data_IF_243532124067
#
_entry.id   IF_243532124067
#
_cell.length_a   1.000
_cell.length_b   1.000
_cell.length_c   1.000
_cell.angle_alpha   90.00
_cell.angle_beta   90.00
_cell.angle_gamma   90.00
#
_symmetry.space_group_name_H-M   'P 1'
#
loop_
_entity.id
_entity.type
_entity.pdbx_description
1 polymer ?
#
# COMPACT_ATOMS: atom_id res chain seq x y z
N UNK A 1 47.65 -55.24 -54.24
CA UNK A 1 47.60 -56.56 -54.28
C UNK A 1 46.53 -57.23 -53.66
N UNK A 2 45.47 -57.26 -53.78
CA UNK A 2 44.63 -57.99 -54.47
C UNK A 2 44.40 -59.18 -53.83
N UNK A 3 43.35 -59.53 -53.54
CA UNK A 3 42.28 -61.10 -53.96
C UNK A 3 41.26 -60.99 -52.86
N UNK A 4 39.93 -60.21 -53.09
CA UNK A 4 38.70 -61.48 -54.20
C UNK A 4 38.48 -62.76 -53.14
N UNK A 5 37.28 -63.25 -52.93
CA UNK A 5 35.94 -63.00 -53.59
C UNK A 5 35.59 -64.22 -52.79
N UNK A 6 33.97 -63.72 -52.46
CA UNK A 6 32.30 -64.81 -52.61
C UNK A 6 31.59 -64.43 -51.67
N UNK A 7 30.26 -63.50 -51.63
CA UNK A 7 29.19 -64.06 -52.70
C UNK A 7 28.24 -64.76 -52.40
N UNK A 8 27.57 -63.99 -51.82
CA UNK A 8 26.01 -64.02 -51.85
C UNK A 8 25.17 -63.29 -51.16
N UNK A 9 23.82 -62.72 -51.91
CA UNK A 9 22.65 -62.77 -52.70
C UNK A 9 21.76 -61.61 -53.20
N UNK A 10 21.29 -61.28 -53.90
CA UNK A 10 20.18 -60.45 -54.12
C UNK A 10 19.27 -60.62 -52.81
N UNK A 11 18.55 -59.48 -52.46
CA UNK A 11 17.17 -59.08 -53.01
C UNK A 11 17.00 -57.43 -52.30
N UNK A 12 16.19 -56.35 -53.77
CA UNK A 12 15.25 -55.62 -53.24
C UNK A 12 14.43 -55.41 -51.99
N UNK A 13 14.48 -54.52 -51.72
CA UNK A 13 12.60 -54.58 -50.77
C UNK A 13 13.05 -52.41 -50.73
N UNK A 14 11.45 -52.51 -51.15
CA UNK A 14 11.08 -51.43 -50.84
C UNK A 14 10.43 -51.20 -48.94
N UNK A 15 11.36 -49.95 -48.41
CA UNK A 15 10.80 -49.62 -47.35
C UNK A 15 10.13 -48.21 -48.01
N UNK A 16 9.36 -48.51 -48.25
CA UNK A 16 7.88 -47.48 -47.74
C UNK A 16 7.67 -47.04 -46.13
N UNK A 17 8.73 -46.04 -45.81
CA UNK A 17 8.48 -45.81 -44.56
C UNK A 17 8.26 -44.62 -43.41
N UNK A 18 7.15 -44.40 -43.11
CA UNK A 18 6.16 -43.47 -42.96
C UNK A 18 6.99 -42.01 -42.28
N UNK A 19 6.17 -40.82 -42.56
CA UNK A 19 6.56 -39.33 -42.10
C UNK A 19 5.81 -39.80 -41.16
N UNK A 20 6.58 -39.83 -39.76
CA UNK A 20 5.78 -39.75 -38.39
C UNK A 20 6.00 -38.11 -38.13
N UNK A 21 5.14 -37.76 -38.38
CA UNK A 21 4.73 -35.93 -37.63
C UNK A 21 4.72 -36.11 -36.34
N UNK A 22 5.64 -36.13 -34.92
CA UNK A 22 5.73 -36.07 -33.75
C UNK A 22 4.55 -34.55 -33.87
N UNK A 23 3.50 -34.64 -33.84
CA UNK A 23 2.73 -34.02 -32.88
C UNK A 23 3.35 -34.00 -31.45
N UNK A 24 4.16 -32.87 -31.24
CA UNK A 24 4.46 -32.68 -29.87
C UNK A 24 3.43 -31.78 -29.58
N UNK A 25 2.75 -32.18 -28.52
CA UNK A 25 1.41 -31.40 -27.96
C UNK A 25 2.66 -29.63 -27.61
N UNK A 26 1.89 -28.80 -28.19
CA UNK A 26 1.98 -27.57 -27.52
C UNK A 26 1.81 -27.60 -26.26
N UNK A 27 2.50 -28.19 -25.45
CA UNK A 27 2.33 -27.56 -23.72
C UNK A 27 2.64 -25.96 -23.85
N UNK A 28 1.26 -25.31 -24.44
CA UNK A 28 1.12 -24.06 -23.90
C UNK A 28 1.40 -24.05 -22.16
N UNK A 29 2.50 -24.12 -21.63
CA UNK A 29 3.01 -23.73 -20.80
C UNK A 29 2.27 -22.05 -19.99
N UNK A 30 0.96 -22.41 -19.50
CA UNK A 30 0.38 -20.77 -18.89
C UNK A 30 1.07 -20.13 -18.95
N UNK A 31 1.09 -18.78 -19.34
CA UNK A 31 2.24 -18.01 -19.02
C UNK A 31 1.04 -17.10 -18.31
N UNK A 32 1.95 -16.71 -17.11
CA UNK A 32 1.28 -15.58 -15.88
C UNK A 32 0.67 -14.44 -17.11
N UNK A 33 -0.32 -13.65 -16.55
CA UNK A 33 -1.30 -12.62 -17.32
C UNK A 33 -0.13 -11.20 -16.39
N UNK A 34 0.85 -11.51 -15.67
CA UNK A 34 1.48 -10.11 -15.22
C UNK A 34 2.67 -9.26 -16.72
N UNK A 35 3.09 -8.37 -16.33
CA UNK A 35 3.91 -7.74 -17.17
C UNK A 35 5.40 -8.11 -16.32
N UNK A 36 5.96 -8.77 -18.30
CA UNK A 36 7.70 -9.23 -17.99
C UNK A 36 8.37 -8.19 -17.23
N UNK A 37 8.24 -7.13 -17.01
CA UNK A 37 8.99 -6.19 -16.49
C UNK A 37 8.19 -4.81 -16.15
N UNK A 38 8.84 -4.58 -15.00
CA UNK A 38 8.27 -2.64 -14.56
C UNK A 38 9.40 -1.73 -14.36
N UNK A 39 9.01 -0.88 -14.54
CA UNK A 39 9.78 0.63 -13.52
C UNK A 39 10.14 0.60 -12.55
N UNK A 40 9.90 -0.58 -11.53
CA UNK A 40 9.87 -0.49 -10.13
C UNK A 40 10.37 -2.35 -10.04
N UNK A 41 11.52 -2.68 -9.91
CA UNK A 41 11.37 -4.07 -10.11
C UNK A 41 11.65 -4.31 -8.15
N UNK A 42 12.11 -3.32 -7.45
CA UNK A 42 11.78 -3.52 -6.39
C UNK A 42 11.38 -2.82 -4.94
N UNK A 43 11.36 -3.35 -3.89
CA UNK A 43 10.07 -2.32 -3.28
C UNK A 43 11.47 -1.56 -3.11
N UNK A 44 13.20 -2.26 -2.40
CA UNK A 44 13.86 -1.96 -1.97
C UNK A 44 14.69 -0.15 -2.42
N UNK A 45 14.60 0.50 -1.51
CA UNK A 45 14.85 1.94 -1.94
C UNK A 45 14.27 2.83 -2.27
N UNK A 46 12.69 2.56 -1.89
CA UNK A 46 11.46 3.04 -2.01
C UNK A 46 10.95 3.82 -0.96
N UNK A 47 9.86 4.33 -0.51
CA UNK A 47 9.07 5.16 0.64
C UNK A 47 7.90 5.18 -0.17
N UNK A 48 7.11 3.91 0.46
CA UNK A 48 5.61 3.94 -0.66
C UNK A 48 4.52 4.18 0.81
N UNK A 49 3.59 4.85 0.53
CA UNK A 49 2.68 4.78 1.04
C UNK A 49 1.35 4.64 1.22
N UNK A 50 0.40 4.24 2.31
CA UNK A 50 -1.09 3.32 2.36
C UNK A 50 -1.44 4.99 1.39
N UNK A 51 -2.66 4.06 0.71
CA UNK A 51 -3.25 4.63 -0.02
C UNK A 51 -4.93 4.83 -0.02
N UNK A 52 -5.77 5.11 0.78
CA UNK A 52 -7.14 4.90 0.93
C UNK A 52 -8.38 5.51 -0.32
N UNK A 53 -8.01 6.56 -0.06
CA UNK A 53 -9.17 6.54 -1.37
C UNK A 53 -11.07 6.88 -1.36
N UNK A 54 -10.90 6.48 -0.33
CA UNK A 54 -12.54 5.68 0.19
C UNK A 54 -13.10 7.59 0.48
N UNK A 55 -12.68 9.17 0.51
CA UNK A 55 -13.39 10.41 0.80
C UNK A 55 -14.72 10.17 -0.12
N UNK A 56 -15.82 10.58 0.32
CA UNK A 56 -16.46 10.73 -0.89
C UNK A 56 -17.41 11.85 -0.69
N UNK A 57 -18.18 12.50 -1.74
CA UNK A 57 -18.85 14.11 -1.29
C UNK A 57 -20.38 13.77 -1.88
N UNK A 58 -21.06 14.77 -1.18
CA UNK A 58 -23.03 14.81 -1.42
C UNK A 58 -22.32 15.31 -3.25
N UNK A 59 -23.10 15.09 -4.30
CA UNK A 59 -22.72 15.18 -5.65
C UNK A 59 -21.03 14.97 -6.80
N UNK A 60 -20.63 13.96 -6.12
CA UNK A 60 -19.51 13.64 -6.58
C UNK A 60 -19.43 12.68 -7.99
N UNK A 61 -20.49 11.98 -8.15
CA UNK A 61 -21.00 10.85 -8.54
C UNK A 61 -20.84 9.74 -8.54
N UNK A 62 -20.54 9.79 -7.30
CA UNK A 62 -20.32 8.20 -6.68
C UNK A 62 -21.63 7.87 -6.07
N UNK A 63 -22.42 8.94 -5.71
CA UNK A 63 -23.94 8.53 -4.96
C UNK A 63 -23.62 7.77 -3.21
N UNK A 64 -22.64 8.12 -2.67
CA UNK A 64 -22.30 7.32 -1.69
C UNK A 64 -22.19 8.36 -0.40
N UNK A 65 -22.33 9.74 -1.20
CA UNK A 65 -22.84 11.13 0.07
C UNK A 65 -20.96 11.52 0.55
N UNK A 66 -21.34 11.96 2.17
CA UNK A 66 -20.60 12.39 2.92
C UNK A 66 -19.45 10.84 3.45
N UNK A 67 -19.22 9.96 2.49
CA UNK A 67 -18.41 8.66 3.08
C UNK A 67 -17.19 8.81 3.63
N UNK A 68 -16.46 8.78 4.99
CA UNK A 68 -15.37 8.76 5.27
C UNK A 68 -15.34 9.81 5.91
N UNK A 69 -16.67 11.31 5.57
CA UNK A 69 -16.45 12.64 6.42
C UNK A 69 -17.34 12.32 7.36
N UNK A 70 -18.51 11.55 7.26
CA UNK A 70 -19.43 11.65 8.24
C UNK A 70 -19.72 10.74 9.21
N UNK A 71 -19.85 11.07 10.34
CA UNK A 71 -20.23 10.56 11.54
C UNK A 71 -21.76 10.34 11.79
N UNK A 72 -22.18 9.05 12.10
CA UNK A 72 -24.22 8.88 12.20
C UNK A 72 -24.56 9.25 11.05
N UNK A 73 -24.14 9.10 9.74
CA UNK A 73 -25.11 9.73 8.46
C UNK A 73 -24.84 11.54 8.20
N UNK A 74 -24.05 11.88 8.86
CA UNK A 74 -24.00 13.61 8.48
C UNK A 74 -22.45 14.16 9.03
N UNK A 75 -22.20 15.04 7.57
CA UNK A 75 -21.36 15.80 8.16
C UNK A 75 -21.48 17.41 8.22
N UNK A 76 -21.50 17.84 9.36
CA UNK A 76 -21.64 19.24 9.81
C UNK A 76 -21.01 19.29 10.99
N UNK A 77 -21.37 20.64 11.55
CA UNK A 77 -20.21 20.86 13.12
C UNK A 77 -21.41 20.13 13.96
N UNK A 78 -20.04 19.44 14.93
CA UNK A 78 -20.47 18.70 16.33
C UNK A 78 -20.43 17.41 15.56
N UNK A 79 -20.73 16.59 14.13
CA UNK A 79 -20.50 15.51 13.61
C UNK A 79 -19.90 15.30 12.44
N UNK A 80 -18.71 14.92 12.61
CA UNK A 80 -17.77 14.28 11.52
C UNK A 80 -16.82 12.98 12.41
N UNK A 81 -16.27 12.46 11.05
CA UNK A 81 -15.17 11.92 11.38
C UNK A 81 -13.49 12.42 10.96
N UNK A 82 -13.32 13.35 10.31
CA UNK A 82 -11.56 13.86 10.25
C UNK A 82 -11.41 14.85 11.13
N UNK A 83 -10.24 14.67 11.67
CA UNK A 83 -9.50 15.70 12.68
C UNK A 83 -8.38 16.44 12.19
N UNK A 84 -7.98 16.30 10.69
CA UNK A 84 -7.24 17.03 9.43
C UNK A 84 -8.03 17.89 8.65
N UNK A 85 -7.93 18.72 8.20
CA UNK A 85 -8.27 19.10 6.68
C UNK A 85 -7.70 19.58 6.30
N UNK A 86 -7.60 19.40 4.73
CA UNK A 86 -6.97 19.10 3.73
C UNK A 86 -7.08 20.63 3.00
N UNK A 87 -5.54 20.91 2.49
CA UNK A 87 -5.48 22.04 1.97
C UNK A 87 -5.58 22.48 0.46
N UNK A 88 -6.92 22.89 0.27
CA UNK A 88 -7.49 22.85 -1.00
C UNK A 88 -6.99 23.81 -2.20
N UNK A 89 -6.18 24.67 -1.82
CA UNK A 89 -5.67 25.37 -2.95
C UNK A 89 -5.50 25.05 -4.40
N UNK A 90 -5.00 23.79 -4.56
CA UNK A 90 -4.58 23.46 -5.96
C UNK A 90 -5.35 22.17 -6.30
N UNK A 91 -6.55 21.85 -5.67
CA UNK A 91 -8.13 20.90 -5.80
C UNK A 91 -8.49 21.99 -7.03
N UNK A 92 -8.81 20.72 -8.27
CA UNK A 92 -9.45 21.67 -9.58
C UNK A 92 -10.57 21.48 -9.02
N UNK A 93 -11.59 20.55 -8.44
CA UNK A 93 -12.91 19.84 -8.08
C UNK A 93 -12.69 20.11 -6.24
N UNK A 94 -13.95 21.13 -5.91
CA UNK A 94 -14.00 21.42 -4.70
C UNK A 94 -16.02 21.34 -4.03
N UNK A 95 -15.40 20.80 -3.26
CA UNK A 95 -17.05 20.42 -2.55
C UNK A 95 -17.06 21.24 -1.48
N UNK A 96 -18.36 22.20 -1.65
CA UNK A 96 -18.23 22.88 -0.34
C UNK A 96 -19.03 22.13 0.92
N UNK A 97 -18.77 22.49 2.02
CA UNK A 97 -19.07 21.62 3.26
C UNK A 97 -19.91 22.69 4.02
N UNK A 98 -20.84 22.16 5.36
CA UNK A 98 -21.65 23.03 6.10
C UNK A 98 -20.72 23.96 6.79
N UNK A 99 -19.38 23.29 7.10
CA UNK A 99 -18.86 24.19 8.31
C UNK A 99 -17.61 25.49 7.26
N UNK A 100 -17.06 26.23 8.06
CA UNK A 100 -16.31 27.60 8.25
C UNK A 100 -15.67 27.97 8.43
N UNK A 101 -14.74 29.20 7.67
CA UNK A 101 -13.34 29.32 8.53
C UNK A 101 -13.64 30.54 9.22
N UNK A 102 -12.55 30.53 10.02
CA UNK A 102 -12.83 31.87 11.74
C UNK A 102 -13.59 33.01 10.42
N UNK A 103 -13.20 33.32 9.52
CA UNK A 103 -13.38 34.52 8.53
C UNK A 103 -14.73 34.42 8.00
N UNK A 104 -15.53 33.48 8.19
CA UNK A 104 -16.95 33.21 7.89
C UNK A 104 -17.34 32.76 6.09
N UNK A 105 -15.82 32.41 5.63
CA UNK A 105 -16.12 31.61 4.33
C UNK A 105 -16.00 30.24 4.14
N UNK A 106 -17.38 29.78 3.44
CA UNK A 106 -17.14 28.27 3.31
C UNK A 106 -15.90 27.98 2.87
N UNK A 107 -16.08 26.32 4.12
CA UNK A 107 -14.82 25.54 3.72
C UNK A 107 -15.07 24.60 3.23
N UNK A 108 -14.20 23.71 2.53
CA UNK A 108 -14.61 22.98 0.94
C UNK A 108 -13.42 21.56 1.38
N UNK A 109 -14.04 20.68 0.70
CA UNK A 109 -13.09 19.28 0.89
C UNK A 109 -12.85 18.68 -0.72
N UNK A 110 -12.19 17.77 -0.58
CA UNK A 110 -11.99 16.86 -1.87
C UNK A 110 -12.79 15.82 -1.98
N UNK A 111 -13.30 15.21 -3.07
CA UNK A 111 -13.71 13.25 -3.02
C UNK A 111 -13.05 13.24 -3.89
N UNK A 112 -12.13 11.73 -3.59
CA UNK A 112 -11.45 10.20 -4.02
C UNK A 112 -11.98 9.68 -5.30
N UNK A 113 -12.91 10.09 -5.57
CA UNK A 113 -14.11 9.55 -7.19
C UNK A 113 -13.31 10.72 -7.67
N UNK A 114 -13.51 12.13 -7.76
CA UNK A 114 -13.15 12.71 -8.82
C UNK A 114 -11.77 12.88 -9.06
N UNK A 115 -11.99 11.86 -10.52
CA UNK A 115 -9.88 11.39 -11.32
C UNK A 115 -9.07 12.90 -11.03
N UNK A 116 -9.55 14.12 -11.01
CA UNK A 116 -8.66 15.46 -10.84
C UNK A 116 -8.22 15.55 -9.37
N UNK A 117 -8.58 15.00 -8.63
CA UNK A 117 -8.47 14.71 -6.89
C UNK A 117 -6.77 13.61 -7.16
N UNK A 118 -7.26 12.39 -7.43
CA UNK A 118 -5.86 11.17 -7.97
C UNK A 118 -4.86 12.01 -8.62
N UNK A 119 -5.29 12.82 -9.79
CA UNK A 119 -4.57 12.93 -10.69
C UNK A 119 -3.13 13.70 -10.06
N UNK A 120 -3.82 15.10 -9.43
CA UNK A 120 -3.02 15.50 -7.95
C UNK A 120 -2.65 15.10 -7.15
N UNK A 121 -2.69 13.91 -6.49
CA UNK A 121 -1.95 13.16 -5.47
C UNK A 121 -0.84 12.85 -5.89
N UNK A 122 -1.10 12.05 -7.15
CA UNK A 122 0.12 11.14 -8.05
C UNK A 122 0.97 12.42 -8.75
N UNK A 123 0.27 13.47 -8.81
CA UNK A 123 1.64 15.16 -9.04
C UNK A 123 1.93 14.91 -8.22
N UNK A 124 1.90 15.01 -7.11
CA UNK A 124 2.35 15.63 -5.72
C UNK A 124 3.73 14.36 -5.31
N UNK A 125 3.72 12.96 -5.57
CA UNK A 125 3.96 12.16 -5.68
C UNK A 125 5.24 12.23 -6.02
N UNK A 126 4.94 12.85 -7.58
CA UNK A 126 6.01 12.62 -8.19
C UNK A 126 7.34 13.93 -7.98
N UNK A 127 6.34 14.99 -7.61
CA UNK A 127 7.40 16.54 -7.46
C UNK A 127 7.98 16.16 -6.27
N UNK A 128 7.59 15.38 -5.25
CA UNK A 128 8.52 15.75 -4.15
C UNK A 128 9.25 14.25 -3.85
N UNK A 129 9.02 13.41 -4.69
CA UNK A 129 9.92 12.05 -4.48
C UNK A 129 9.71 11.07 -3.87
N UNK A 130 8.07 11.11 -3.54
CA UNK A 130 7.48 10.30 -2.67
C UNK A 130 7.45 8.71 -3.98
N UNK A 131 7.71 7.53 -3.70
CA UNK A 131 8.25 6.15 -4.83
C UNK A 131 6.46 5.98 -5.10
N UNK A 132 5.86 6.09 -4.29
CA UNK A 132 4.20 5.86 -5.26
C UNK A 132 3.24 5.27 -3.93
N UNK A 133 2.37 4.40 -3.97
CA UNK A 133 1.28 3.90 -3.00
C UNK A 133 1.11 2.61 -2.98
N UNK A 134 0.54 1.62 -2.15
CA UNK A 134 -0.23 0.91 -1.91
C UNK A 134 -1.58 1.20 -1.84
N UNK A 135 -2.73 1.33 -3.00
CA UNK A 135 -4.12 1.07 -2.77
C UNK A 135 -4.22 0.04 -1.93
N UNK A 136 -5.08 0.61 -1.10
CA UNK A 136 -5.55 0.14 0.36
C UNK A 136 -7.57 -0.42 -0.62
N UNK A 137 -7.00 -2.05 -0.64
CA UNK A 137 -8.82 -2.56 -0.82
C UNK A 137 -9.16 -3.15 0.64
N UNK A 138 -10.19 -3.03 1.34
CA UNK A 138 -10.82 -3.58 2.38
C UNK A 138 -12.09 -4.89 1.70
N UNK A 139 -11.65 -6.07 2.70
CA UNK A 139 -12.84 -6.86 2.04
C UNK A 139 -13.81 -6.50 1.79
N UNK A 140 -14.47 -5.57 3.13
CA UNK A 140 -15.95 -5.24 2.81
C UNK A 140 -16.46 -4.42 1.77
N UNK A 141 -15.40 -4.12 0.32
CA UNK A 141 -15.43 -3.60 -0.96
C UNK A 141 -15.69 -4.52 -1.58
N UNK A 142 -15.35 -5.93 -1.43
CA UNK A 142 -15.80 -7.60 -2.32
C UNK A 142 -17.03 -7.94 -1.99
N UNK A 143 -17.77 -6.87 -0.88
CA UNK A 143 -18.80 -7.71 -0.53
C UNK A 143 -20.31 -6.71 -1.27
N UNK A 144 -19.82 -6.01 -1.74
CA UNK A 144 -20.81 -5.10 -2.81
C UNK A 144 -20.65 -4.00 -3.34
N UNK A 145 -21.30 -3.96 -4.51
CA UNK A 145 -21.52 -3.58 -5.92
C UNK A 145 -21.02 -2.21 -5.93
N UNK A 146 -21.44 -1.60 -5.18
CA UNK A 146 -21.19 0.03 -5.14
C UNK A 146 -20.04 0.08 -4.50
N UNK A 147 -19.04 -0.19 -3.46
CA UNK A 147 -18.30 0.16 -2.58
C UNK A 147 -17.05 -1.01 -3.55
N UNK A 148 -17.10 -2.22 -4.48
CA UNK A 148 -16.55 -2.41 -5.62
C UNK A 148 -16.29 -1.20 -6.67
N UNK A 149 -17.62 -0.97 -7.00
CA UNK A 149 -17.69 0.06 -8.48
C UNK A 149 -16.90 1.73 -8.08
N UNK A 150 -17.23 2.02 -6.89
CA UNK A 150 -16.30 3.24 -6.50
C UNK A 150 -14.47 2.65 -6.34
N UNK A 151 -14.10 1.66 -5.77
CA UNK A 151 -12.75 1.27 -5.13
C UNK A 151 -12.29 0.66 -6.94
N UNK A 152 -12.85 0.38 -7.86
CA UNK A 152 -12.56 0.45 -8.90
C UNK A 152 -12.16 1.61 -9.90
N UNK A 153 -12.81 2.53 -9.66
CA UNK A 153 -13.18 3.37 -10.52
C UNK A 153 -11.86 4.65 -9.50
N UNK A 154 -11.47 4.31 -8.48
CA UNK A 154 -10.33 5.17 -7.89
C UNK A 154 -9.36 4.38 -8.11
N UNK A 155 -9.04 3.12 -8.60
CA UNK A 155 -8.23 2.45 -8.77
C UNK A 155 -7.67 2.70 -10.32
N UNK A 156 -8.98 2.41 -11.51
CA UNK A 156 -8.54 2.96 -12.85
C UNK A 156 -8.30 4.19 -12.87
N UNK A 157 -8.50 5.63 -11.65
CA UNK A 157 -7.50 6.55 -12.08
C UNK A 157 -6.64 6.88 -11.03
N UNK A 158 -6.00 5.83 -10.58
CA UNK A 158 -5.01 5.58 -9.94
C UNK A 158 -4.03 4.91 -10.69
N UNK A 159 -4.21 4.04 -11.49
CA UNK A 159 -3.45 3.38 -12.43
C UNK A 159 -3.17 4.50 -13.51
N UNK A 160 -4.12 4.85 -14.13
CA UNK A 160 -4.03 6.18 -14.99
C UNK A 160 -3.06 7.21 -14.64
N UNK A 161 -2.93 7.80 -13.63
CA UNK A 161 -1.83 9.07 -12.75
C UNK A 161 -0.68 7.92 -12.27
N UNK A 162 -0.23 7.05 -12.12
CA UNK A 162 1.09 6.28 -11.52
C UNK A 162 1.84 6.39 -13.07
N UNK A 163 0.89 5.87 -14.36
CA UNK A 163 1.45 5.93 -15.41
C UNK A 163 2.13 6.95 -16.40
N UNK A 164 1.36 8.11 -15.95
CA UNK A 164 0.78 9.53 -16.08
C UNK A 164 2.52 10.47 -15.76
N UNK A 165 2.79 9.70 -14.42
CA UNK A 165 3.41 10.90 -13.52
C UNK A 165 4.76 9.62 -13.21
N UNK A 166 5.09 8.43 -14.08
CA UNK A 166 6.34 7.80 -13.68
C UNK A 166 6.47 7.32 -12.01
N UNK A 167 4.94 7.12 -11.50
CA UNK A 167 5.00 6.76 -9.95
C UNK A 167 4.78 5.17 -9.33
N UNK A 168 5.57 4.54 -8.46
CA UNK A 168 4.43 2.91 -7.94
C UNK A 168 2.92 2.93 -7.53
N UNK A 169 2.62 2.09 -7.97
CA UNK A 169 1.44 1.33 -7.82
C UNK A 169 1.50 0.16 -7.38
N UNK A 170 0.62 -0.09 -6.17
CA UNK A 170 0.61 -1.54 -5.33
C UNK A 170 -0.82 -1.90 -4.92
N UNK A 171 -1.20 -3.36 -5.22
CA UNK A 171 -2.17 -3.51 -4.16
C UNK A 171 -2.13 -3.96 -3.07
N UNK A 172 -2.77 -3.42 -1.55
CA UNK A 172 -2.80 -3.90 -0.48
C UNK A 172 -4.70 -4.55 -0.07
N UNK A 173 -4.34 -5.47 0.22
CA UNK A 173 -6.14 -6.25 0.53
C UNK A 173 -6.01 -6.16 1.83
N UNK A 174 -7.02 -4.90 2.68
CA UNK A 174 -6.82 -5.13 4.35
C UNK A 174 -7.90 -6.44 4.36
N UNK A 175 -7.52 -7.48 4.62
CA UNK A 175 -8.37 -8.39 5.01
C UNK A 175 -8.83 -8.87 6.69
N UNK A 176 -8.77 -7.59 7.20
CA UNK A 176 -9.20 -7.42 8.81
C UNK A 176 -10.48 -7.73 9.35
N UNK A 177 -11.55 -7.57 8.24
CA UNK A 177 -12.72 -8.02 8.53
C UNK A 177 -13.40 -8.89 7.45
N UNK A 178 -12.08 -9.43 7.16
CA UNK A 178 -12.71 -10.51 6.31
C UNK A 178 -13.74 -12.05 6.77
N UNK A 179 -14.73 -11.94 6.26
CA UNK A 179 -15.19 -13.48 6.45
C UNK A 179 -14.81 -14.58 5.65
N UNK A 180 -14.11 -15.27 7.08
CA UNK A 180 -13.46 -16.28 6.39
C UNK A 180 -14.42 -17.35 5.27
N UNK A 181 -15.80 -17.34 5.82
CA UNK A 181 -16.26 -18.16 4.66
C UNK A 181 -16.66 -17.69 3.43
N UNK A 182 -15.93 -16.58 2.81
CA UNK A 182 -16.10 -15.46 1.73
C UNK A 182 -14.67 -15.39 1.32
N UNK A 183 -13.29 -16.19 1.80
CA UNK A 183 -12.05 -15.42 1.29
C UNK A 183 -11.99 -15.87 0.45
N UNK A 184 -13.29 -16.34 -0.95
CA UNK A 184 -12.57 -16.44 -2.10
C UNK A 184 -12.81 -15.39 -2.77
N UNK A 185 -13.65 -14.26 -2.30
CA UNK A 185 -13.84 -13.42 -3.04
C UNK A 185 -12.35 -12.34 -3.19
N UNK A 186 -11.86 -11.79 -2.31
CA UNK A 186 -10.17 -11.75 -2.88
C UNK A 186 -9.53 -12.33 -4.16
N UNK A 187 -9.91 -13.67 -4.29
CA UNK A 187 -8.96 -14.58 -5.18
C UNK A 187 -9.69 -13.68 -6.84
N UNK A 188 -11.54 -14.23 -6.59
CA UNK A 188 -11.78 -13.66 -7.53
C UNK A 188 -11.76 -11.81 -7.89
N UNK A 189 -12.08 -10.98 -6.95
CA UNK A 189 -11.51 -9.71 -6.74
C UNK A 189 -9.84 -9.40 -7.58
N UNK A 190 -9.34 -10.36 -7.01
CA UNK A 190 -7.61 -10.14 -8.36
C UNK A 190 -7.47 -10.04 -9.55
N UNK A 191 -8.32 -11.60 -10.07
CA UNK A 191 -8.61 -12.18 -11.12
C UNK A 191 -9.06 -10.75 -12.00
N UNK A 192 -10.19 -10.08 -11.49
CA UNK A 192 -10.55 -9.23 -12.37
C UNK A 192 -10.01 -8.15 -12.49
N UNK A 193 -9.14 -7.45 -11.40
CA UNK A 193 -7.77 -6.43 -11.51
C UNK A 193 -7.21 -6.93 -12.10
N UNK A 194 -6.49 -7.86 -12.49
CA UNK A 194 -5.56 -8.25 -13.75
C UNK A 194 -6.25 -8.25 -14.63
N UNK A 195 -7.58 -8.60 -14.71
CA UNK A 195 -8.13 -9.00 -16.19
C UNK A 195 -8.71 -7.65 -17.03
N UNK A 196 -9.37 -6.97 -16.05
CA UNK A 196 -10.30 -5.49 -16.44
C UNK A 196 -9.44 -4.31 -16.25
N UNK A 197 -8.65 -4.41 -15.11
CA UNK A 197 -8.10 -2.91 -14.88
C UNK A 197 -6.87 -3.04 -15.50
N UNK A 198 -6.20 -3.81 -15.69
CA UNK A 198 -4.80 -4.21 -16.25
C UNK A 198 -3.73 -4.29 -15.23
N UNK A 199 -3.67 -4.61 -14.05
CA UNK A 199 -3.75 -3.45 -13.03
C UNK A 199 -1.95 -4.31 -12.49
N UNK A 200 -1.75 -5.68 -13.03
CA UNK A 200 -0.40 -5.58 -12.99
C UNK A 200 0.51 -5.88 -14.21
N UNK A 201 -0.21 -5.31 -15.50
CA UNK A 201 0.33 -5.36 -17.21
C UNK A 201 -0.23 -4.09 -17.83
N UNK A 202 0.27 -3.09 -17.81
CA UNK A 202 0.07 -1.66 -17.81
C UNK A 202 0.65 -1.40 -19.49
N UNK A 203 1.07 -2.74 -20.00
CA UNK A 203 2.27 -2.26 -21.41
C UNK A 203 3.87 -1.99 -20.67
N UNK A 204 4.32 -1.81 -21.96
CA UNK A 204 6.04 -0.87 -21.35
C UNK A 204 6.12 -0.12 -20.65
N UNK A 205 5.00 0.82 -20.21
CA UNK A 205 5.83 1.55 -19.07
C UNK A 205 4.97 1.27 -17.84
N UNK A 206 4.82 0.03 -17.38
CA UNK A 206 4.34 -0.64 -16.27
C UNK A 206 4.90 -0.30 -14.88
N UNK A 207 3.98 0.27 -13.80
CA UNK A 207 4.29 1.25 -12.78
C UNK A 207 4.23 0.30 -11.66
N UNK A 208 3.45 -0.68 -12.12
CA UNK A 208 2.77 -1.73 -10.91
C UNK A 208 4.26 -2.47 -10.19
N UNK A 209 4.40 -2.10 -8.75
CA UNK A 209 5.34 -2.42 -7.77
C UNK A 209 6.05 -3.71 -8.22
N UNK A 210 6.99 -4.32 -8.54
CA UNK A 210 7.63 -5.46 -8.50
C UNK A 210 8.61 -5.42 -7.19
N UNK A 211 8.82 -7.04 -6.62
CA UNK A 211 9.55 -7.34 -5.73
C UNK A 211 10.68 -8.69 -6.41
N UNK A 212 11.53 -9.13 -5.91
CA UNK A 212 12.27 -10.22 -6.45
C UNK A 212 11.83 -10.74 -7.97
N UNK A 213 11.84 -9.34 -8.84
CA UNK A 213 11.32 -9.34 -9.94
C UNK A 213 9.70 -10.08 -10.34
N UNK A 214 8.93 -9.76 -9.35
CA UNK A 214 7.65 -10.30 -9.43
C UNK A 214 6.25 -9.66 -9.11
N UNK A 215 5.23 -9.83 -9.68
CA UNK A 215 4.49 -8.84 -8.89
C UNK A 215 4.07 -8.74 -7.28
N UNK A 216 4.16 -7.24 -6.80
CA UNK A 216 4.26 -7.39 -5.28
C UNK A 216 2.61 -7.31 -4.85
N UNK A 217 1.90 -8.53 -4.29
CA UNK A 217 0.74 -8.44 -3.82
C UNK A 217 1.28 -8.17 -2.30
N UNK A 218 -0.19 -6.90 -1.46
CA UNK A 218 0.36 -6.87 -0.24
C UNK A 218 -1.56 -7.43 0.80
N UNK A 219 -0.99 -8.00 1.93
CA UNK A 219 -2.16 -8.26 2.66
C UNK A 219 -2.27 -7.75 3.97
N UNK A 220 -3.23 -7.03 4.79
CA UNK A 220 -3.14 -6.68 6.18
C UNK A 220 -4.24 -7.12 6.83
N UNK A 221 -3.96 -7.18 8.17
CA UNK A 221 -4.80 -7.56 9.25
C UNK A 221 -5.06 -8.97 9.17
N UNK A 222 -3.67 -10.05 9.39
CA UNK A 222 -3.88 -10.98 9.58
C UNK A 222 -3.29 -11.86 11.17
N UNK A 223 -3.33 -12.19 12.29
CA UNK A 223 -3.19 -12.27 12.99
C UNK A 223 -3.24 -11.28 14.42
N UNK A 224 -3.99 -10.46 13.68
CA UNK A 224 -4.41 -8.79 14.96
C UNK A 224 -5.40 -9.92 16.05
N UNK A 225 -5.03 -9.34 16.98
CA UNK A 225 -5.63 -10.12 18.35
C UNK A 225 -7.24 -9.54 18.48
N UNK A 226 -6.78 -8.36 18.24
CA UNK A 226 -8.33 -7.61 18.42
C UNK A 226 -9.53 -7.66 17.33
N UNK A 227 -9.71 -9.20 16.23
CA UNK A 227 -9.96 -9.26 15.60
C UNK A 227 -10.81 -11.06 16.21
N UNK A 228 -11.87 -11.20 15.55
CA UNK A 228 -12.66 -12.44 16.14
C UNK A 228 -11.78 -13.54 15.78
N UNK A 229 -11.09 -13.71 14.37
CA UNK A 229 -10.16 -14.97 13.63
C UNK A 229 -9.38 -13.96 13.20
N UNK A 230 -7.80 -14.84 13.23
CA UNK A 230 -6.58 -14.79 12.70
C UNK A 230 -6.38 -14.52 11.41
N UNK A 231 -7.89 -15.34 11.12
CA UNK A 231 -7.68 -15.17 9.28
C UNK A 231 -6.60 -16.32 8.94
N UNK A 232 -6.13 -17.12 9.80
CA UNK A 232 -4.50 -17.78 9.64
C UNK A 232 -5.07 -19.09 8.18
N UNK A 233 -6.24 -20.24 8.55
CA UNK A 233 -6.06 -21.19 7.53
C UNK A 233 -6.96 -20.19 6.48
N UNK A 234 -6.95 -19.51 6.30
CA UNK A 234 -7.64 -18.88 5.09
C UNK A 234 -6.80 -18.41 4.17
N UNK A 235 -5.66 -17.41 5.21
CA UNK A 235 -4.60 -16.70 4.70
C UNK A 235 -3.60 -17.96 3.72
N UNK A 236 -3.28 -19.14 4.31
CA UNK A 236 -2.89 -20.32 3.47
C UNK A 236 -3.50 -20.61 1.58
N UNK A 237 -4.44 -20.43 2.24
CA UNK A 237 -5.09 -20.87 1.00
C UNK A 237 -5.03 -19.75 -0.60
N UNK A 238 -5.09 -18.49 -0.02
CA UNK A 238 -5.14 -16.93 -0.61
C UNK A 238 -3.61 -17.15 -0.91
N UNK A 239 -2.56 -17.12 -0.28
CA UNK A 239 -1.00 -17.13 -0.77
C UNK A 239 -0.75 -18.20 -1.51
N UNK A 240 -0.81 -19.38 -1.41
CA UNK A 240 -1.01 -20.73 -2.24
C UNK A 240 -1.50 -19.99 -3.60
N UNK A 241 -2.23 -19.20 -3.78
CA UNK A 241 -3.27 -18.81 -5.44
C UNK A 241 -2.11 -17.38 -5.67
N UNK A 242 -2.18 -16.53 -4.86
CA UNK A 242 -1.38 -15.63 -5.69
C UNK A 242 0.22 -16.09 -5.98
N UNK A 243 0.87 -16.94 -5.03
CA UNK A 243 2.20 -17.74 -5.41
C UNK A 243 1.83 -18.78 -6.78
N UNK A 244 1.24 -19.28 -6.86
CA UNK A 244 1.07 -20.86 -7.30
C UNK A 244 0.41 -20.38 -8.15
N UNK A 245 -0.74 -19.87 -8.19
CA UNK A 245 -1.71 -20.25 -9.65
C UNK A 245 -0.99 -19.78 -11.47
N UNK A 246 -1.41 -20.77 -12.44
CA UNK A 246 -0.69 -20.77 -13.25
C UNK A 246 -0.73 -19.27 -14.10
N UNK A 247 -1.78 -18.84 -14.17
CA UNK A 247 -2.31 -17.59 -15.12
C UNK A 247 -1.94 -16.34 -14.18
N UNK A 248 -2.72 -16.33 -13.08
CA UNK A 248 -2.76 -15.14 -12.05
C UNK A 248 -2.06 -14.60 -10.67
N UNK A 249 -1.25 -16.30 -10.73
CA UNK A 249 -0.20 -16.15 -9.37
C UNK A 249 0.89 -15.86 -9.55
N UNK A 250 2.38 -16.31 -9.51
CA UNK A 250 3.88 -16.18 -9.27
C UNK A 250 4.20 -14.28 -8.73
N UNK A 251 3.44 -14.02 -7.68
CA UNK A 251 3.44 -12.68 -7.11
C UNK A 251 4.55 -12.88 -5.83
N UNK A 252 5.07 -12.01 -5.80
CA UNK A 252 5.71 -11.91 -4.30
C UNK A 252 4.96 -11.42 -3.29
N UNK A 253 4.73 -11.28 -2.29
CA UNK A 253 3.89 -11.23 -1.14
C UNK A 253 4.57 -10.27 -0.03
N UNK A 254 4.03 -9.44 0.04
CA UNK A 254 4.17 -8.09 1.07
C UNK A 254 3.05 -8.27 2.17
N UNK A 255 3.63 -8.84 3.73
CA UNK A 255 2.60 -9.34 4.63
C UNK A 255 2.70 -8.10 6.16
N UNK A 256 1.77 -7.01 6.38
CA UNK A 256 1.14 -6.88 6.98
C UNK A 256 0.72 -7.63 8.25
N UNK A 257 1.61 -7.37 9.52
CA UNK A 257 1.09 -7.91 10.62
C UNK A 257 1.24 -7.03 11.55
N UNK A 258 0.58 -7.40 12.97
CA UNK A 258 0.98 -6.90 14.27
C UNK A 258 2.36 -6.32 14.86
N UNK A 259 2.05 -5.91 15.69
CA UNK A 259 3.47 -5.10 15.76
C UNK A 259 4.42 -6.01 16.94
N UNK A 260 3.85 -6.79 17.76
CA UNK A 260 4.35 -8.08 18.35
C UNK A 260 4.53 -8.96 17.86
N UNK A 261 4.27 -9.45 16.64
CA UNK A 261 4.95 -10.53 15.42
C UNK A 261 5.59 -11.24 16.30
N UNK A 262 6.76 -10.66 16.35
CA UNK A 262 7.79 -11.75 16.83
C UNK A 262 7.86 -12.85 17.76
N UNK A 263 7.08 -11.94 18.53
CA UNK A 263 6.89 -12.77 20.36
C UNK A 263 5.68 -13.59 20.51
N UNK A 264 4.91 -13.15 19.65
CA UNK A 264 3.39 -13.21 19.58
C UNK A 264 2.73 -12.18 20.87
N UNK A 265 3.50 -11.02 20.99
CA UNK A 265 3.00 -10.33 22.13
C UNK A 265 1.25 -9.79 21.73
N UNK A 266 1.08 -8.85 22.48
CA UNK A 266 -0.05 -8.31 23.28
C UNK A 266 -1.05 -7.80 22.26
N UNK A 267 -0.49 -7.86 20.88
CA UNK A 267 -1.48 -7.30 20.14
C UNK A 267 -1.39 -8.19 18.47
N UNK A 268 -0.84 -9.41 19.30
CA UNK A 268 -1.57 -11.13 18.42
C UNK A 268 -2.64 -11.44 19.10
N UNK A 269 -3.50 -12.44 18.29
CA UNK A 269 -4.09 -13.80 18.80
C UNK A 269 -3.45 -14.92 19.28
N UNK A 270 -1.94 -15.09 19.60
CA UNK A 270 -1.29 -15.60 20.18
C UNK A 270 -1.21 -16.88 19.33
N UNK A 271 -1.61 -16.94 17.97
CA UNK A 271 -1.50 -18.29 17.56
C UNK A 271 0.05 -18.33 16.81
N UNK A 272 0.44 -19.29 17.06
CA UNK A 272 1.58 -20.04 16.21
C UNK A 272 1.91 -20.21 15.01
N UNK A 273 0.82 -20.65 14.23
CA UNK A 273 0.84 -20.59 12.92
C UNK A 273 1.04 -18.75 12.11
N UNK A 274 1.02 -18.19 12.77
CA UNK A 274 1.19 -17.03 12.15
C UNK A 274 2.91 -16.62 11.95
N UNK A 275 3.88 -17.47 12.49
CA UNK A 275 5.15 -17.62 11.94
C UNK A 275 5.34 -18.50 10.68
N UNK A 276 4.33 -19.68 10.10
CA UNK A 276 4.29 -20.14 9.35
C UNK A 276 3.75 -19.42 7.84
N UNK A 277 3.04 -18.37 8.57
CA UNK A 277 2.24 -17.18 7.16
C UNK A 277 3.56 -16.41 6.29
N UNK A 278 4.08 -15.84 7.98
CA UNK A 278 5.36 -14.98 7.85
C UNK A 278 6.47 -15.58 7.10
N UNK A 279 6.67 -17.31 6.84
CA UNK A 279 7.43 -17.57 6.70
C UNK A 279 7.37 -17.80 4.40
N UNK A 280 6.11 -17.69 4.16
CA UNK A 280 5.87 -17.90 3.24
C UNK A 280 5.61 -16.22 2.37
N UNK A 281 6.31 -15.28 2.91
CA UNK A 281 5.63 -13.92 2.75
C UNK A 281 7.44 -13.56 2.23
N UNK A 282 7.46 -12.80 1.42
CA UNK A 282 9.20 -11.62 1.02
C UNK A 282 9.04 -10.69 1.93
N UNK A 283 8.38 -10.10 2.21
CA UNK A 283 8.30 -8.73 2.83
C UNK A 283 7.32 -8.63 4.27
N UNK A 284 8.13 -8.70 5.24
CA UNK A 284 7.40 -8.54 6.84
C UNK A 284 7.04 -6.73 6.82
N UNK A 285 5.71 -6.13 7.37
CA UNK A 285 5.48 -5.32 7.49
C UNK A 285 4.40 -5.06 9.00
N UNK A 286 4.96 -4.91 9.70
CA UNK A 286 4.51 -4.34 11.03
C UNK A 286 3.33 -3.25 11.26
N UNK A 287 2.60 -2.97 11.54
CA UNK A 287 1.76 -1.68 12.05
C UNK A 287 2.16 -1.40 13.20
N UNK A 288 2.47 -0.14 13.22
CA UNK A 288 3.21 0.50 14.24
C UNK A 288 2.29 2.10 14.31
N UNK A 289 1.19 2.30 13.87
CA UNK A 289 0.36 3.96 14.69
C UNK A 289 -0.13 3.39 15.94
N UNK A 290 0.21 4.09 16.76
CA UNK A 290 -0.66 4.21 17.89
C UNK A 290 0.58 3.59 18.92
N UNK A 291 1.47 2.71 18.56
CA UNK A 291 2.12 1.88 19.53
C UNK A 291 3.43 2.94 20.20
N UNK A 292 3.45 4.02 19.81
CA UNK A 292 4.67 4.72 20.53
C UNK A 292 4.37 6.24 20.24
N UNK A 293 4.99 7.05 20.82
CA UNK A 293 5.37 8.62 20.69
C UNK A 293 6.65 9.25 20.03
N UNK A 294 6.89 10.46 20.49
CA UNK A 294 8.19 10.64 19.47
C UNK A 294 9.34 10.12 20.90
N UNK A 295 8.36 10.53 22.11
CA UNK A 295 9.34 10.16 23.32
C UNK A 295 9.41 9.25 23.71
N UNK A 296 8.87 7.57 23.86
CA UNK A 296 8.86 6.72 23.60
C UNK A 296 9.18 5.62 22.34
N UNK A 297 9.31 6.23 21.28
CA UNK A 297 9.99 5.45 19.65
C UNK A 297 11.65 4.72 20.04
N UNK A 298 12.14 5.37 20.78
CA UNK A 298 13.67 5.35 21.15
C UNK A 298 13.32 3.90 21.79
N UNK A 299 13.25 3.85 23.29
CA UNK A 299 13.09 2.24 23.55
C UNK A 299 12.02 1.55 22.95
N UNK A 300 10.29 1.37 22.21
CA UNK A 300 10.37 1.01 21.20
C UNK A 300 11.46 0.15 19.46
N UNK A 301 12.20 1.23 19.26
CA UNK A 301 13.40 1.02 18.18
C UNK A 301 14.10 -0.22 18.85
N UNK A 302 14.95 0.35 20.21
CA UNK A 302 15.90 -0.86 20.86
C UNK A 302 15.20 -2.17 20.90
N UNK A 303 13.86 -2.40 21.65
CA UNK A 303 13.21 -3.94 22.06
C UNK A 303 12.71 -4.86 21.04
N UNK A 304 12.01 -4.07 19.78
CA UNK A 304 11.64 -4.63 18.49
C UNK A 304 11.54 -4.07 17.32
N UNK A 305 11.97 -3.22 16.50
CA UNK A 305 12.06 -2.84 15.55
C UNK A 305 13.74 -3.59 15.37
N UNK A 306 14.78 -3.48 15.94
CA UNK A 306 15.62 -3.57 16.06
C UNK A 306 16.01 -5.24 15.63
N UNK A 307 15.18 -6.05 16.82
CA UNK A 307 15.44 -7.83 16.78
C UNK A 307 14.54 -8.11 15.93
N UNK A 308 13.52 -7.49 15.14
CA UNK A 308 12.72 -7.64 14.13
C UNK A 308 13.05 -8.10 12.84
N UNK A 309 14.37 -6.57 12.43
CA UNK A 309 15.44 -6.02 11.50
C UNK A 309 15.81 -7.69 11.56
N UNK A 310 16.63 -8.24 12.37
CA UNK A 310 17.44 -8.95 12.56
C UNK A 310 16.63 -11.08 12.53
N UNK A 311 15.77 -10.86 12.57
CA UNK A 311 14.85 -12.01 12.51
C UNK A 311 14.60 -12.20 11.28
N UNK A 312 14.06 -10.64 10.38
CA UNK A 312 13.67 -10.84 8.98
C UNK A 312 15.08 -11.44 8.05
N UNK A 313 16.16 -10.76 9.05
CA UNK A 313 17.49 -11.25 7.82
C UNK A 313 17.69 -12.27 7.86
N UNK A 314 17.54 -13.42 9.21
CA UNK A 314 17.80 -14.51 9.33
C UNK A 314 16.85 -15.82 8.92
N UNK A 315 15.99 -15.24 8.41
CA UNK A 315 14.82 -16.09 7.80
C UNK A 315 14.51 -15.84 6.42
N UNK A 316 15.64 -14.86 5.69
CA UNK A 316 15.41 -14.31 4.53
C UNK A 316 14.73 -13.68 3.86
N UNK A 317 13.69 -12.59 4.74
CA UNK A 317 12.75 -11.96 4.63
C UNK A 317 13.13 -9.94 4.29
N UNK A 318 12.46 -9.61 3.72
CA UNK A 318 12.63 -8.21 3.44
C UNK A 318 12.15 -7.54 4.75
N UNK A 319 12.28 -6.45 5.51
CA UNK A 319 11.85 -6.18 6.24
C UNK A 319 10.88 -4.60 6.10
N UNK A 320 9.80 -4.08 6.18
CA UNK A 320 9.31 -2.57 5.90
C UNK A 320 8.63 -1.80 6.85
N UNK A 321 9.43 -1.14 7.99
CA UNK A 321 8.72 -0.65 9.00
C UNK A 321 7.60 0.51 9.06
N UNK A 322 6.49 0.37 9.55
CA UNK A 322 5.79 1.53 9.15
C UNK A 322 6.19 2.57 10.18
N UNK A 323 6.38 3.97 9.37
CA UNK A 323 6.46 5.27 9.64
C UNK A 323 5.48 6.41 9.89
N UNK A 324 5.30 7.40 10.38
CA UNK A 324 3.66 8.10 10.53
C UNK A 324 3.98 9.04 11.21
N UNK A 325 3.30 10.63 10.68
CA UNK A 325 3.60 12.21 10.84
C UNK A 325 3.15 12.27 11.89
N UNK A 326 2.04 11.61 12.23
CA UNK A 326 1.27 11.73 13.72
C UNK A 326 -0.15 11.09 13.93
N UNK A 327 -0.53 11.23 14.81
CA UNK A 327 -2.15 10.29 15.24
C UNK A 327 -2.66 11.06 15.74
N UNK A 328 -4.34 11.64 15.41
CA UNK A 328 -5.30 12.17 15.98
C UNK A 328 -7.02 11.41 15.22
N UNK A 329 -7.85 10.90 16.04
CA UNK A 329 -9.37 10.70 15.47
C UNK A 329 -9.93 11.15 16.49
N UNK A 330 -9.91 12.24 17.31
CA UNK A 330 -10.59 12.71 18.25
C UNK A 330 -12.45 12.91 17.78
N UNK A 331 -12.59 13.48 16.53
CA UNK A 331 -14.12 13.59 16.03
C UNK A 331 -14.48 12.52 15.34
N UNK A 332 -13.86 11.37 15.37
CA UNK A 332 -14.30 9.77 14.81
C UNK A 332 -14.21 9.20 16.26
N UNK A 333 -14.09 8.90 17.45
CA UNK A 333 -13.43 8.22 18.39
C UNK A 333 -14.24 8.80 19.72
N UNK A 334 -15.36 8.65 20.61
CA UNK A 334 -15.47 9.24 21.91
C UNK A 334 -14.45 9.16 22.87
N UNK A 335 -14.56 10.16 23.36
CA UNK A 335 -13.15 9.61 25.02
C UNK A 335 -11.98 10.14 24.27
N UNK A 336 -11.67 10.41 22.89
CA UNK A 336 -10.14 10.50 22.53
C UNK A 336 -9.53 11.07 22.86
N UNK A 337 -7.99 11.58 22.79
CA UNK A 337 -7.38 13.19 22.75
C UNK A 337 -7.06 13.50 21.42
N UNK A 338 -7.89 14.92 21.06
CA UNK A 338 -7.17 15.13 19.74
C UNK A 338 -5.54 15.70 19.84
N UNK A 339 -4.82 15.54 19.06
CA UNK A 339 -3.63 15.54 18.80
C UNK A 339 -2.64 14.40 19.37
N UNK A 340 -3.39 13.37 19.87
CA UNK A 340 -2.81 12.15 20.71
C UNK A 340 -1.49 12.34 20.22
N UNK A 341 -1.01 11.88 19.19
CA UNK A 341 0.51 12.32 18.86
C UNK A 341 0.74 13.11 17.98
N UNK A 342 1.45 14.06 18.27
CA UNK A 342 1.51 15.71 18.00
C UNK A 342 2.52 15.44 16.53
N UNK A 343 2.99 15.53 15.61
CA UNK A 343 3.54 15.67 14.38
C UNK A 343 5.10 16.38 14.87
N UNK A 344 4.95 17.64 15.41
CA UNK A 344 6.42 18.35 15.89
C UNK A 344 6.78 18.69 14.88
N UNK A 345 6.34 19.49 13.99
CA UNK A 345 6.86 20.13 12.94
C UNK A 345 8.17 18.56 11.89
N UNK A 346 7.71 17.76 11.98
CA UNK A 346 8.37 16.62 11.08
C UNK A 346 9.40 15.76 11.99
N UNK A 347 9.59 16.20 13.32
CA UNK A 347 10.80 15.74 13.95
C UNK A 347 10.39 14.40 14.66
N UNK A 348 9.03 14.16 14.95
CA UNK A 348 8.74 12.62 15.05
C UNK A 348 8.68 11.97 14.00
N UNK A 349 8.59 12.27 12.93
CA UNK A 349 8.42 11.42 11.23
C UNK A 349 9.63 10.90 10.96
N UNK A 350 10.49 11.95 11.12
CA UNK A 350 12.20 12.10 10.73
C UNK A 350 12.95 11.46 11.79
N UNK A 351 12.21 11.00 13.28
CA UNK A 351 13.03 10.40 13.97
C UNK A 351 12.90 8.61 13.78
N UNK A 352 11.59 9.14 13.08
CA UNK A 352 11.33 7.14 13.01
C UNK A 352 11.80 6.90 11.49
N UNK A 353 11.67 7.70 10.69
CA UNK A 353 12.53 7.23 9.05
C UNK A 353 13.85 7.11 9.48
N UNK A 354 14.62 8.09 10.24
CA UNK A 354 16.40 7.82 10.61
C UNK A 354 16.41 6.09 11.58
N UNK A 355 15.78 5.88 12.48
CA UNK A 355 15.74 5.53 13.34
C UNK A 355 15.61 3.89 12.66
N UNK A 356 14.16 3.52 11.62
CA UNK A 356 14.44 2.94 10.98
C UNK A 356 15.54 2.19 10.17
N UNK A 357 16.14 3.40 9.33
CA UNK A 357 17.06 3.23 8.21
C UNK A 357 18.24 2.31 9.00
N UNK A 358 18.35 3.09 9.80
CA UNK A 358 19.77 2.95 11.39
C UNK A 358 19.53 1.60 11.34
N UNK A 359 18.52 1.05 11.96
CA UNK A 359 18.22 -0.35 12.22
C UNK A 359 18.38 -1.44 11.31
N UNK A 360 18.13 -0.61 9.88
CA UNK A 360 18.89 -1.55 9.08
C UNK A 360 17.52 -1.94 7.89
N UNK A 361 16.33 -0.86 7.80
CA UNK A 361 15.73 -1.05 6.86
C UNK A 361 16.00 -0.12 5.95
N UNK A 362 15.69 -1.25 4.44
CA UNK A 362 16.22 -0.60 3.29
C UNK A 362 14.92 -0.76 2.30
N UNK A 363 13.51 -0.38 3.05
CA UNK A 363 11.95 0.20 2.43
C UNK A 363 11.29 1.08 3.31
N UNK A 364 10.32 1.49 3.61
CA UNK A 364 9.60 2.27 4.42
C UNK A 364 8.56 1.99 4.16
N UNK A 365 7.59 1.10 4.65
CA UNK A 365 5.63 2.09 3.97
C UNK A 365 5.60 3.13 5.46
N UNK A 366 4.55 4.26 4.49
CA UNK A 366 4.31 5.29 5.16
C UNK A 366 3.12 5.02 5.96
N UNK A 367 2.51 5.79 6.83
CA UNK A 367 1.28 5.36 7.57
C UNK A 367 0.51 6.76 7.28
N UNK A 368 -0.34 7.00 6.79
CA UNK A 368 -0.56 7.00 5.41
C UNK A 368 -0.38 8.52 4.77
N UNK A 369 -0.72 8.61 3.19
CA UNK A 369 -0.96 8.88 2.34
C UNK A 369 -1.91 10.45 2.38
N UNK A 370 -3.37 9.44 2.23
CA UNK A 370 -4.68 10.52 2.33
C UNK A 370 -5.08 10.47 3.30
N UNK A 371 -5.19 10.01 4.83
CA UNK A 371 -5.64 9.02 5.98
C UNK A 371 -6.07 10.10 6.91
N UNK A 372 -6.78 11.28 6.64
CA UNK A 372 -7.11 12.77 7.11
C UNK A 372 -7.87 12.25 8.39
N UNK A 373 -8.77 11.06 8.56
CA UNK A 373 -9.64 10.79 9.60
C UNK A 373 -9.13 10.49 11.09
N UNK A 374 -7.77 9.77 10.42
CA UNK A 374 -6.91 9.01 11.53
C UNK A 374 -5.24 10.09 11.55
N UNK A 375 -5.75 11.07 11.12
CA UNK A 375 -4.42 12.36 11.08
C UNK A 375 -2.65 11.64 10.69
N UNK A 376 -2.91 10.98 9.69
CA UNK A 376 -1.71 9.91 9.44
C UNK A 376 -1.32 10.45 8.32
N UNK A 377 -2.27 11.13 7.71
CA UNK A 377 -1.69 11.78 6.59
C UNK A 377 -0.51 12.44 6.05
N UNK A 378 0.13 12.26 5.05
CA UNK A 378 0.97 13.24 4.23
C UNK A 378 0.92 13.99 3.29
N UNK A 379 -0.43 13.91 2.86
CA UNK A 379 -0.96 15.17 1.72
C UNK A 379 -1.10 16.34 2.33
N UNK A 380 -1.28 17.81 1.59
CA UNK A 380 -1.06 18.97 2.24
C UNK A 380 -2.37 19.33 3.17
N UNK A 381 -1.67 20.00 4.79
CA UNK A 381 -2.95 20.10 5.50
C UNK A 381 -2.72 21.53 5.42
N UNK A 382 -4.25 22.26 5.86
CA UNK A 382 -4.42 23.12 5.84
C UNK A 382 -3.70 24.22 7.15
N UNK A 383 -3.31 25.22 7.29
CA UNK A 383 -2.96 25.80 8.71
C UNK A 383 -4.03 27.07 9.02
N UNK A 384 -4.64 27.29 8.47
CA UNK A 384 -6.08 27.59 8.73
C UNK A 384 -7.42 26.25 8.84
N UNK A 385 -8.16 26.12 9.62
CA UNK A 385 -9.15 24.94 9.79
C UNK A 385 -10.41 25.38 10.20
N UNK A 386 -11.44 24.92 9.48
CA UNK A 386 -13.09 25.23 10.14
C UNK A 386 -12.77 25.12 11.89
N UNK A 387 -13.97 26.26 11.95
CA UNK A 387 -14.51 26.60 13.91
C UNK A 387 -15.73 26.08 13.86
N UNK A 388 -15.79 25.76 14.92
CA UNK A 388 -17.45 25.31 15.86
C UNK A 388 -16.87 24.25 16.97
N UNK A 389 -18.11 23.06 17.42
CA UNK A 389 -18.43 22.23 18.02
C UNK A 389 -17.16 21.14 17.77
N UNK A 390 -16.88 20.81 16.35
CA UNK A 390 -15.88 19.82 15.70
C UNK A 390 -14.58 20.43 15.99
N UNK A 391 -13.22 19.63 16.09
CA UNK A 391 -11.73 20.01 16.90
C UNK A 391 -11.29 19.64 15.43
N UNK A 392 -10.65 20.44 14.95
CA UNK A 392 -9.88 20.12 13.63
C UNK A 392 -7.89 20.39 13.97
N UNK A 393 -7.01 19.67 13.71
CA UNK A 393 -5.65 19.89 13.93
C UNK A 393 -5.07 20.77 12.53
N UNK A 394 -4.77 22.02 13.38
CA UNK A 394 -4.23 22.29 11.85
C UNK A 394 -2.41 21.79 11.82
N UNK A 395 -2.34 22.73 10.68
CA UNK A 395 -0.75 21.91 10.05
C UNK A 395 0.12 22.80 11.07
N UNK A 396 1.39 22.39 11.16
CA UNK A 396 2.46 23.46 11.79
C UNK A 396 2.71 24.50 11.37
N UNK A 397 2.31 25.90 12.20
CA UNK A 397 2.28 26.97 11.38
C UNK A 397 4.37 27.83 10.72
N UNK A 398 4.87 26.92 11.11
CA UNK A 398 6.90 27.03 10.89
C UNK A 398 6.99 26.15 9.68
N UNK A 399 5.98 25.19 9.36
CA UNK A 399 6.44 24.58 7.99
C UNK A 399 5.42 24.67 6.92
N UNK A 400 5.91 24.46 5.60
CA UNK A 400 4.77 24.66 4.78
C UNK A 400 3.58 23.46 4.42
N UNK A 401 3.03 23.87 4.40
CA UNK A 401 1.24 22.57 3.95
C UNK A 401 2.31 21.13 3.14
N UNK A 402 3.38 21.30 2.07
CA UNK A 402 3.49 20.10 1.71
C UNK A 402 4.73 19.54 2.54
N UNK A 403 5.03 19.95 3.82
CA UNK A 403 6.73 19.39 4.50
C UNK A 403 6.22 18.01 4.44
N UNK A 404 5.53 17.40 4.89
CA UNK A 404 5.37 15.42 5.18
C UNK A 404 5.65 14.63 3.60
N UNK A 405 5.10 15.54 2.61
CA UNK A 405 5.85 15.19 1.22
C UNK A 405 7.04 14.99 0.59
N UNK A 406 7.79 16.46 1.32
CA UNK A 406 8.92 16.57 1.26
C UNK A 406 9.61 15.87 1.84
N UNK A 407 9.45 15.26 3.11
CA UNK A 407 10.56 14.67 3.93
C UNK A 407 10.41 13.35 3.46
N UNK A 408 9.35 12.20 3.09
CA UNK A 408 8.88 11.47 2.49
C UNK A 408 10.13 11.46 1.47
N UNK A 409 9.93 12.16 0.43
CA UNK A 409 10.76 12.64 -0.50
C UNK A 409 12.06 12.30 0.04
N UNK A 410 12.76 12.97 0.58
CA UNK A 410 14.12 13.25 1.69
C UNK A 410 15.00 11.71 2.29
N UNK A 411 13.41 11.28 2.78
CA UNK A 411 13.74 9.95 3.47
C UNK A 411 13.94 8.71 1.92
N UNK A 412 13.74 9.03 0.90
CA UNK A 412 13.62 8.07 -0.49
C UNK A 412 14.88 8.61 -1.22
N UNK A 413 15.55 9.61 -0.77
CA UNK A 413 17.26 9.86 -1.60
C UNK A 413 17.88 8.88 -0.30
N UNK A 414 18.08 9.25 0.79
CA UNK A 414 18.59 8.92 2.11
C UNK A 414 18.24 7.05 1.98
N UNK A 415 17.47 6.49 1.73
CA UNK A 415 17.56 4.80 1.39
C UNK A 415 18.12 4.81 -0.06
N UNK A 416 18.32 5.02 -1.02
CA UNK A 416 18.68 5.42 -2.17
C UNK A 416 20.34 5.62 -2.34
N UNK A 417 20.62 6.24 -1.25
CA UNK A 417 22.02 6.24 -1.10
C UNK A 417 22.39 8.05 -1.87
N UNK A 418 21.54 8.35 -2.50
CA UNK A 418 21.37 10.16 -3.33
C UNK A 418 22.19 11.26 -2.03
N UNK A 419 21.57 10.70 -0.64
CA UNK A 419 22.42 11.80 -0.09
C UNK A 419 22.72 11.19 1.51
N UNK A 420 23.68 11.50 1.97
CA UNK A 420 23.95 11.15 3.13
C UNK A 420 23.08 10.65 4.37
N UNK A 421 23.37 9.48 4.89
CA UNK A 421 22.33 9.23 6.14
C UNK A 421 22.79 10.18 7.18
N UNK A 422 21.07 10.53 7.91
CA UNK A 422 21.58 11.59 8.96
C UNK A 422 20.61 11.26 9.73
N UNK A 423 20.59 11.33 11.09
CA UNK A 423 19.71 11.46 12.61
C UNK A 423 18.83 12.69 12.12
N UNK A 424 19.85 13.62 12.03
CA UNK A 424 19.44 15.00 11.99
C UNK A 424 17.94 15.13 10.95
N UNK A 425 17.09 16.31 11.01
CA UNK A 425 15.89 16.58 10.32
C UNK A 425 16.83 17.32 8.78
N UNK A 426 16.29 17.12 7.59
CA UNK A 426 16.86 17.81 6.70
C UNK A 426 16.36 19.45 6.70
N UNK A 427 16.86 20.37 6.70
CA UNK A 427 16.52 21.64 6.39
C UNK A 427 16.30 22.15 5.02
N UNK A 428 15.01 22.36 5.35
CA UNK A 428 14.44 23.11 3.44
C UNK A 428 15.35 24.41 3.61
N UNK A 429 15.76 24.71 2.44
CA UNK A 429 16.38 26.10 2.40
C UNK A 429 15.30 26.92 1.93
N UNK A 430 14.71 27.83 2.22
CA UNK A 430 13.89 28.85 2.03
C UNK A 430 14.30 29.64 0.22
N UNK A 431 13.62 28.77 -0.63
CA UNK A 431 13.59 29.49 -2.00
C UNK A 431 12.70 30.46 -2.10
#
# INVERSE_FOLDING_TARGET
MQLENSKRSIKTLFILGGLVLLLMPNVVGSQTKHAISSKYLSYKGLVMAGYQGWFNCEGDGADRGWTHYSKNGKFEDGSCTIDYWPEMDEYKVKYKTPFKFPDGSPAYVFSSYDESTVDLHFKWMKEYGVSGVFMQRFFSVLTDEKRKNHSDKVLASAIKAANKYGVAIALMYDLGSMDDSKYQLVIEDWKHLVDDLKLTNQGAETTYLFHNKKPLVAFWGIGAGTRESGHIPEIFDIMDFFKNDPVYGGCSIHLGIPSRWRTLGSDTDGDPRLHEVIEQADVVHPWLVGRYNEKSYEAYRQNEIIEDVKWSKAHDKFYAPTVFPGFSWYNMKPNEVSDKIPRNKGAFYWKQIAGAIESGAEMLYVAMFDEIDEGTAIIKISHTVPVGTSIFVPNDKEVPTDHYLWLSGMAGKMLRGEIPFSKEMPVRENN
#
